data_IF_875815177182
#
_entry.id   IF_875815177182
#
_cell.length_a   1.000
_cell.length_b   1.000
_cell.length_c   1.000
_cell.angle_alpha   90.00
_cell.angle_beta   90.00
_cell.angle_gamma   90.00
#
_symmetry.space_group_name_H-M   'P 1'
#
loop_
_entity.id
_entity.type
_entity.pdbx_description
1 polymer ?
#
# COMPACT_ATOMS: atom_id res chain seq x y z
N UNK A 1 3.48 -20.45 -14.43
CA UNK A 1 2.65 -20.61 -13.65
C UNK A 1 1.57 -19.52 -13.54
N UNK A 2 0.59 -20.71 -12.78
CA UNK A 2 -1.04 -19.37 -12.83
C UNK A 2 -0.57 -18.80 -11.63
N UNK A 3 -0.61 -19.13 -10.85
CA UNK A 3 -0.19 -18.17 -9.40
C UNK A 3 0.68 -16.84 -9.61
N UNK A 4 1.61 -17.16 -10.93
CA UNK A 4 2.19 -16.00 -11.21
C UNK A 4 1.41 -14.90 -11.99
N UNK A 5 0.58 -15.42 -12.99
CA UNK A 5 -0.43 -14.55 -13.52
C UNK A 5 -1.18 -13.99 -11.99
N UNK A 6 -1.96 -14.74 -11.56
CA UNK A 6 -2.66 -14.28 -10.37
C UNK A 6 -1.74 -13.32 -10.05
N UNK A 7 -0.95 -13.08 -8.94
CA UNK A 7 0.09 -12.76 -8.41
C UNK A 7 0.19 -10.81 -9.31
N UNK A 8 0.75 -11.36 -10.66
CA UNK A 8 1.12 -10.01 -11.50
C UNK A 8 -0.52 -9.09 -11.42
N UNK A 9 -1.49 -9.63 -11.47
CA UNK A 9 -2.80 -9.32 -11.73
C UNK A 9 -3.31 -8.12 -10.75
N UNK A 10 -3.07 -9.06 -9.45
CA UNK A 10 -3.43 -8.63 -8.05
C UNK A 10 -2.12 -6.45 -7.77
N UNK A 11 -0.86 -7.31 -7.99
CA UNK A 11 -0.45 -6.39 -7.77
C UNK A 11 -0.40 -5.21 -8.88
N UNK A 12 -1.22 -5.57 -10.28
CA UNK A 12 -1.29 -3.77 -11.33
C UNK A 12 -2.60 -3.52 -10.66
N UNK A 13 -3.67 -4.21 -10.43
CA UNK A 13 -4.31 -3.64 -10.55
C UNK A 13 -4.58 -2.37 -8.63
N UNK A 14 -3.83 -2.94 -7.82
CA UNK A 14 -3.03 -2.30 -6.54
C UNK A 14 -2.47 -0.76 -7.27
N UNK A 15 -1.30 -1.09 -8.14
CA UNK A 15 -0.65 -0.32 -8.47
C UNK A 15 -1.69 0.94 -9.20
N UNK A 16 -2.95 0.48 -9.80
CA UNK A 16 -3.97 1.24 -10.45
C UNK A 16 -4.69 1.94 -9.46
N UNK A 17 -5.03 1.62 -7.76
CA UNK A 17 -6.08 1.32 -7.15
C UNK A 17 -5.65 1.97 -5.69
N UNK A 18 -4.44 1.89 -5.74
CA UNK A 18 -3.61 2.24 -4.05
C UNK A 18 -4.47 3.47 -3.19
N UNK A 19 -4.67 4.52 -4.15
CA UNK A 19 -5.37 5.66 -3.68
C UNK A 19 -6.87 5.79 -3.13
N UNK A 20 -7.22 4.30 -3.61
CA UNK A 20 -8.71 4.20 -3.56
C UNK A 20 -8.94 3.58 -1.97
N UNK A 21 -10.49 3.36 -1.61
CA UNK A 21 -10.57 2.42 -0.60
C UNK A 21 -10.90 1.07 -0.68
N UNK A 22 -9.85 0.23 -1.56
CA UNK A 22 -9.86 -1.17 -1.76
C UNK A 22 -9.31 -2.45 -1.43
N UNK A 23 -10.23 -3.34 -0.56
CA UNK A 23 -10.61 -4.44 -0.12
C UNK A 23 -9.43 -5.68 -0.80
N UNK A 24 -9.19 -6.41 -0.04
CA UNK A 24 -8.42 -7.86 -0.31
C UNK A 24 -9.33 -8.41 -1.01
N UNK A 25 -10.65 -8.41 -1.10
CA UNK A 25 -11.88 -9.61 -1.36
C UNK A 25 -11.83 -8.88 -2.79
N UNK A 26 -11.85 -7.44 -3.37
CA UNK A 26 -11.68 -6.95 -4.40
C UNK A 26 -10.59 -7.32 -4.90
N UNK A 27 -9.35 -7.16 -4.66
CA UNK A 27 -8.63 -7.90 -5.24
C UNK A 27 -8.86 -9.34 -5.89
N UNK A 28 -8.84 -10.16 -4.61
CA UNK A 28 -8.95 -11.93 -5.55
C UNK A 28 -9.71 -11.69 -5.98
N UNK A 29 -11.12 -10.87 -6.12
CA UNK A 29 -11.99 -11.06 -6.89
C UNK A 29 -11.62 -10.35 -8.45
N UNK A 30 -11.02 -9.35 -8.44
CA UNK A 30 -10.17 -8.76 -10.04
C UNK A 30 -9.40 -10.08 -10.28
N UNK A 31 -8.53 -10.51 -9.82
CA UNK A 31 -7.90 -12.22 -10.39
C UNK A 31 -8.83 -13.16 -10.22
N UNK A 32 -10.02 -13.31 -10.06
CA UNK A 32 -10.79 -14.21 -10.11
C UNK A 32 -10.73 -15.81 -9.57
N UNK A 33 -10.17 -15.55 -8.36
CA UNK A 33 -9.65 -16.44 -7.46
C UNK A 33 -10.37 -15.84 -5.84
N UNK A 34 -10.09 -16.64 -4.95
CA UNK A 34 -10.86 -16.26 -3.72
C UNK A 34 -9.69 -15.66 -2.87
N UNK A 35 -10.11 -14.75 -1.79
CA UNK A 35 -9.30 -14.12 -0.79
C UNK A 35 -8.13 -15.27 0.10
N UNK A 36 -8.53 -16.23 0.81
CA UNK A 36 -7.69 -17.25 1.01
C UNK A 36 -6.31 -17.66 -0.08
N UNK A 37 -6.68 -18.25 -1.35
CA UNK A 37 -5.90 -18.07 -2.49
C UNK A 37 -4.98 -17.36 -2.85
N UNK A 38 -5.49 -16.85 -2.58
CA UNK A 38 -4.76 -15.24 -3.09
C UNK A 38 -3.51 -14.95 -1.60
N UNK A 39 -3.93 -15.07 -0.74
CA UNK A 39 -3.49 -14.95 0.46
C UNK A 39 -2.22 -16.12 0.69
N UNK A 40 -2.34 -17.04 0.27
CA UNK A 40 -1.51 -18.07 0.01
C UNK A 40 -0.28 -18.14 -0.85
N UNK A 41 -0.85 -17.91 -2.38
CA UNK A 41 0.31 -17.52 -3.29
C UNK A 41 1.21 -16.15 -3.18
N UNK A 42 0.71 -15.11 -2.53
CA UNK A 42 0.92 -13.58 -1.73
C UNK A 42 2.12 -14.59 -1.40
N UNK A 43 1.89 -14.87 -0.08
CA UNK A 43 2.87 -15.11 1.23
C UNK A 43 4.25 -16.39 0.77
N UNK A 44 3.89 -17.42 0.05
CA UNK A 44 4.82 -18.17 -0.91
C UNK A 44 5.86 -17.28 -1.25
N UNK A 45 4.85 -16.63 -2.53
CA UNK A 45 6.34 -16.24 -3.72
C UNK A 45 6.41 -14.53 -3.60
N UNK A 46 5.74 -13.77 -2.43
CA UNK A 46 6.02 -11.85 -2.49
C UNK A 46 6.85 -12.25 -1.22
N UNK A 47 6.20 -12.93 -0.06
CA UNK A 47 6.79 -13.30 1.15
C UNK A 47 5.79 -11.98 2.02
N UNK A 48 4.56 -11.65 1.67
CA UNK A 48 3.87 -10.86 2.47
C UNK A 48 2.91 -11.14 2.44
N UNK A 49 1.50 -11.32 3.15
CA UNK A 49 0.11 -10.77 2.80
C UNK A 49 -0.35 -9.95 1.77
N UNK A 50 -1.04 -10.24 0.84
CA UNK A 50 -1.81 -9.01 0.05
C UNK A 50 -1.97 -7.73 1.01
N UNK A 51 -2.22 -7.91 1.64
CA UNK A 51 -2.68 -6.11 2.97
C UNK A 51 -1.47 -5.60 3.14
N UNK A 52 -0.86 -6.56 3.66
CA UNK A 52 0.91 -6.18 3.96
C UNK A 52 1.76 -5.51 2.58
N UNK A 53 1.43 -6.09 1.18
CA UNK A 53 2.18 -5.51 0.03
C UNK A 53 0.92 -3.96 -0.44
N UNK A 54 0.15 -4.40 0.52
CA UNK A 54 -0.69 -2.85 0.10
C UNK A 54 -0.72 -1.66 0.87
N UNK A 55 -0.37 -2.29 2.21
CA UNK A 55 -0.09 -0.97 2.89
C UNK A 55 1.24 -0.45 2.88
N UNK A 56 2.59 -1.35 2.63
CA UNK A 56 3.97 -1.06 1.89
C UNK A 56 3.63 -0.62 0.91
N UNK A 57 3.21 -0.43 -0.41
CA UNK A 57 3.28 0.41 -1.54
C UNK A 57 2.70 1.53 -1.16
N UNK A 58 1.61 1.79 -0.33
CA UNK A 58 0.84 3.28 0.17
C UNK A 58 2.40 3.77 0.39
N UNK A 59 2.96 3.19 1.60
CA UNK A 59 3.89 4.14 2.60
C UNK A 59 4.93 4.44 1.21
N UNK A 60 5.29 3.76 0.31
CA UNK A 60 6.67 3.86 -0.61
C UNK A 60 6.08 5.65 -1.49
N UNK A 61 4.67 5.31 -1.58
CA UNK A 61 3.83 6.46 -2.56
C UNK A 61 4.21 7.28 -1.70
N UNK A 62 3.77 7.34 -0.28
CA UNK A 62 3.65 8.86 0.37
C UNK A 62 5.13 9.16 1.05
N UNK A 63 6.04 8.44 0.98
CA UNK A 63 7.49 9.06 0.60
C UNK A 63 8.03 9.49 -1.03
N UNK A 64 7.26 9.43 -1.55
CA UNK A 64 7.95 10.22 -3.03
C UNK A 64 6.97 11.63 -2.66
N UNK A 65 5.49 11.49 -2.62
CA UNK A 65 5.17 12.80 -2.23
C UNK A 65 5.69 13.60 -1.19
N UNK A 66 6.01 13.10 0.20
CA UNK A 66 6.64 13.76 1.33
C UNK A 66 7.79 14.74 0.65
N UNK A 67 8.63 13.77 -0.36
CA UNK A 67 9.88 14.45 -0.96
C UNK A 67 9.48 15.19 -1.77
N UNK A 68 8.69 14.95 -3.15
CA UNK A 68 8.64 15.72 -4.14
C UNK A 68 7.44 16.94 -4.17
N UNK A 69 6.91 16.92 -2.83
CA UNK A 69 5.41 17.98 -3.34
C UNK A 69 6.05 18.54 -1.66
N UNK A 70 5.22 20.04 -1.29
CA UNK A 70 4.83 20.66 -0.11
C UNK A 70 3.29 20.64 0.15
N UNK A 71 3.04 19.69 0.34
CA UNK A 71 1.36 19.07 0.70
C UNK A 71 1.47 18.80 2.09
N UNK A 72 0.28 19.08 2.48
CA UNK A 72 0.57 18.48 3.97
C UNK A 72 0.20 17.06 3.92
N UNK A 73 0.88 16.99 5.35
CA UNK A 73 0.82 15.54 5.53
C UNK A 73 -0.50 14.76 5.68
N UNK A 74 -1.68 15.61 6.16
CA UNK A 74 -3.21 15.21 6.01
C UNK A 74 -3.50 14.51 4.54
N UNK A 75 -2.94 15.94 3.51
CA UNK A 75 -3.37 15.75 2.07
C UNK A 75 -2.18 14.25 1.68
N UNK A 76 -1.20 14.21 2.04
CA UNK A 76 -0.52 13.08 1.64
C UNK A 76 -1.18 11.74 2.26
N UNK A 77 -1.87 11.73 3.53
CA UNK A 77 -2.78 10.83 3.46
C UNK A 77 -3.75 10.51 2.79
N UNK A 78 -4.19 11.29 2.48
CA UNK A 78 -5.77 11.03 1.55
C UNK A 78 -5.32 10.33 0.45
N UNK A 79 -4.23 11.36 -0.13
CA UNK A 79 -3.97 10.86 -1.49
C UNK A 79 -3.48 9.21 -1.14
N UNK A 80 -2.85 8.70 -0.48
CA UNK A 80 -2.74 7.49 -0.26
C UNK A 80 -3.58 6.54 0.32
N UNK A 81 -5.14 7.00 0.40
CA UNK A 81 -6.39 6.24 0.89
C UNK A 81 -6.71 6.21 2.54
N UNK A 82 -5.85 7.78 3.34
CA UNK A 82 -5.98 7.42 4.70
C UNK A 82 -6.51 8.88 5.05
N UNK A 83 -7.88 8.51 5.11
CA UNK A 83 -8.81 9.66 5.85
C UNK A 83 -8.25 10.55 7.14
N UNK A 84 -7.99 9.67 7.99
CA UNK A 84 -7.18 10.38 9.10
C UNK A 84 -5.79 10.24 9.22
N UNK A 85 -5.70 11.49 9.87
CA UNK A 85 -3.95 11.66 9.59
C UNK A 85 -3.76 10.93 10.77
N UNK A 86 -4.13 10.75 11.95
CA UNK A 86 -3.38 10.06 12.78
C UNK A 86 -2.95 8.30 12.53
N UNK A 87 -4.22 8.05 11.92
CA UNK A 87 -4.04 6.63 11.04
C UNK A 87 -2.86 6.52 10.18
N UNK A 88 -2.68 7.65 9.18
CA UNK A 88 -1.64 7.64 8.15
C UNK A 88 -0.66 7.43 9.74
N UNK A 89 -0.43 8.56 9.87
CA UNK A 89 1.36 8.61 10.63
C UNK A 89 1.19 7.34 11.50
N UNK A 90 0.67 6.73 12.11
CA UNK A 90 0.92 5.26 12.83
C UNK A 90 1.32 4.27 11.99
N UNK A 91 1.06 4.60 10.67
CA UNK A 91 1.03 3.12 9.61
C UNK A 91 2.13 3.46 9.25
N UNK A 92 2.37 4.96 8.64
CA UNK A 92 3.93 5.36 8.30
C UNK A 92 4.88 5.14 9.56
N UNK A 93 4.83 5.51 10.38
CA UNK A 93 5.75 5.21 11.53
C UNK A 93 6.15 3.70 11.74
N UNK A 94 4.93 2.65 11.96
CA UNK A 94 5.31 1.64 12.08
C UNK A 94 5.97 1.04 10.64
N UNK A 95 6.03 1.25 9.39
CA UNK A 95 6.77 0.90 7.99
C UNK A 95 8.09 1.56 8.23
N UNK A 96 8.06 2.72 8.26
CA UNK A 96 9.27 3.85 7.80
C UNK A 96 10.30 3.75 9.28
N UNK A 97 9.46 3.62 10.66
CA UNK A 97 10.63 3.65 11.62
C UNK A 97 10.14 5.03 11.93
N UNK A 98 9.82 6.16 11.30
CA UNK A 98 10.01 8.07 11.91
C UNK A 98 8.81 8.00 11.55
N UNK A 99 7.82 9.35 11.78
CA UNK A 99 6.89 10.03 11.75
C UNK A 99 7.52 10.77 9.75
N UNK A 100 6.15 10.79 9.42
CA UNK A 100 6.34 11.11 8.51
C UNK A 100 6.70 12.88 8.49
N UNK A 101 6.62 13.74 9.04
CA UNK A 101 7.40 15.14 9.74
C UNK A 101 8.70 14.73 9.57
N UNK A 102 9.24 13.74 10.07
CA UNK A 102 10.68 13.72 10.55
C UNK A 102 11.31 13.13 9.26
N UNK A 103 10.70 11.82 8.78
CA UNK A 103 10.69 11.70 7.35
C UNK A 103 10.89 12.37 6.45
N UNK A 104 10.30 13.78 6.19
CA UNK A 104 10.63 14.41 4.97
C UNK A 104 11.67 15.58 5.66
N UNK A 105 11.48 16.19 6.74
CA UNK A 105 13.11 17.06 7.53
C UNK A 105 14.06 16.10 7.34
N UNK A 106 14.43 14.60 6.75
CA UNK A 106 15.38 14.43 6.71
C UNK A 106 15.33 14.17 5.22
N UNK A 107 14.67 13.82 4.28
CA UNK A 107 14.62 13.80 3.08
C UNK A 107 14.64 14.67 1.93
N UNK A 108 14.01 16.06 2.67
CA UNK A 108 13.71 16.93 1.50
C UNK A 108 14.62 18.00 1.02
#
# INVERSE_FOLDING_TARGET
KMSDYYIKEAINFIEQNFQNDISIEEIAEVCGINRSYLGKIFKKNVGKSPQEFLMNYRMVKATELLKLTDLSIADIGKAVSYENQLHFSRAFKTILGISPRHWRKQNK
#
